data_IF_133182132160
#
_entry.id   IF_133182132160
#
_cell.length_a   1.000
_cell.length_b   1.000
_cell.length_c   1.000
_cell.angle_alpha   90.00
_cell.angle_beta   90.00
_cell.angle_gamma   90.00
#
_symmetry.space_group_name_H-M   'P 1'
#
loop_
_entity.id
_entity.type
_entity.pdbx_description
1 polymer ?
#
# COMPACT_ATOMS: atom_id res chain seq x y z
N UNK A 1 23.84 -0.15 13.54
CA UNK A 1 22.35 -0.38 12.96
C UNK A 1 22.86 -1.18 11.68
N UNK A 2 22.48 -2.66 11.61
CA UNK A 2 22.84 -3.42 9.92
C UNK A 2 21.63 -3.54 9.37
N UNK A 3 21.60 -3.53 8.44
CA UNK A 3 20.17 -3.46 7.16
C UNK A 3 20.73 -4.94 7.09
N UNK A 4 20.03 -6.08 7.05
CA UNK A 4 20.47 -7.31 6.32
C UNK A 4 19.50 -7.39 4.48
N UNK A 5 20.27 -7.24 4.14
CA UNK A 5 19.90 -7.06 2.62
C UNK A 5 20.35 -8.86 2.29
N UNK A 6 18.51 -9.15 1.87
CA UNK A 6 18.34 -10.56 1.09
C UNK A 6 17.78 -10.34 -0.23
N UNK A 7 19.08 -10.89 -1.44
CA UNK A 7 18.03 -11.15 -2.27
C UNK A 7 17.28 -12.90 -2.89
N UNK A 8 16.11 -12.43 -2.85
CA UNK A 8 14.85 -13.20 -3.41
C UNK A 8 14.19 -12.42 -4.49
N UNK A 9 14.28 -13.55 -5.55
CA UNK A 9 13.41 -13.81 -6.90
C UNK A 9 13.60 -12.46 -7.18
N UNK A 10 14.99 -12.02 -7.42
CA UNK A 10 15.74 -11.29 -8.51
C UNK A 10 15.69 -9.46 -7.78
N UNK A 11 15.10 -9.54 -6.60
CA UNK A 11 14.68 -8.41 -5.97
C UNK A 11 15.44 -8.44 -4.56
N UNK A 12 16.25 -7.25 -4.05
CA UNK A 12 16.83 -6.99 -2.74
C UNK A 12 16.03 -6.59 -2.07
N UNK A 13 15.58 -6.84 -0.61
CA UNK A 13 14.39 -7.00 0.23
C UNK A 13 15.50 -6.58 1.51
N UNK A 14 15.07 -5.67 2.03
CA UNK A 14 16.00 -4.95 3.13
C UNK A 14 14.73 -4.87 4.20
N UNK A 15 15.46 -6.21 5.51
CA UNK A 15 14.70 -5.68 7.14
C UNK A 15 15.57 -5.14 8.18
N UNK A 16 14.67 -4.66 8.80
CA UNK A 16 14.96 -4.00 9.75
C UNK A 16 14.81 -4.57 11.11
N UNK A 17 15.89 -4.72 12.23
CA UNK A 17 16.11 -5.97 12.83
C UNK A 17 15.83 -5.33 13.93
N UNK A 18 16.00 -4.00 14.58
CA UNK A 18 15.27 -3.15 15.94
C UNK A 18 15.21 -4.63 16.92
N UNK A 19 13.70 -5.12 17.01
CA UNK A 19 13.10 -5.90 17.95
C UNK A 19 13.96 -7.47 18.09
N UNK A 20 14.50 -7.95 16.97
CA UNK A 20 15.69 -9.15 17.31
C UNK A 20 17.20 -8.46 17.55
N UNK A 21 17.80 -7.35 17.48
CA UNK A 21 18.26 -6.92 18.00
C UNK A 21 18.48 -6.45 19.38
N UNK A 22 17.33 -5.97 19.37
CA UNK A 22 16.96 -5.91 21.60
C UNK A 22 17.01 -7.12 21.96
N UNK A 23 16.67 -7.68 21.48
CA UNK A 23 16.67 -9.20 22.30
C UNK A 23 17.85 -10.09 22.15
N UNK A 24 18.73 -9.66 20.93
CA UNK A 24 19.97 -10.34 21.27
C UNK A 24 20.29 -9.67 22.38
N UNK A 25 20.64 -8.43 22.07
CA UNK A 25 21.33 -7.28 22.88
C UNK A 25 21.14 -7.92 24.33
N UNK A 26 20.28 -7.79 24.54
CA UNK A 26 19.36 -8.55 25.91
C UNK A 26 19.91 -9.79 26.51
N UNK A 27 19.78 -10.59 25.63
CA UNK A 27 20.30 -11.47 25.97
C UNK A 27 21.83 -12.19 26.40
N UNK A 28 22.75 -11.36 25.37
CA UNK A 28 24.18 -11.33 25.46
C UNK A 28 24.20 -10.49 26.77
N UNK A 29 23.75 -9.46 27.07
CA UNK A 29 24.05 -8.83 28.56
C UNK A 29 23.42 -9.51 29.75
N UNK A 30 22.57 -10.29 29.68
CA UNK A 30 21.91 -11.34 30.54
C UNK A 30 22.79 -12.15 30.52
N UNK A 31 23.21 -13.03 29.45
CA UNK A 31 24.16 -14.28 29.77
C UNK A 31 25.77 -13.23 30.20
N UNK A 32 26.12 -12.27 30.04
CA UNK A 32 27.20 -11.46 30.57
C UNK A 32 26.99 -11.33 32.42
N UNK A 33 26.16 -10.64 32.06
CA UNK A 33 25.91 -10.41 33.87
C UNK A 33 25.58 -11.76 34.84
N UNK A 34 25.29 -12.82 34.30
CA UNK A 34 25.32 -13.88 34.51
C UNK A 34 26.82 -14.18 35.24
N UNK A 35 27.65 -14.36 34.15
CA UNK A 35 28.71 -14.99 34.35
C UNK A 35 29.96 -14.30 35.17
N UNK A 36 29.77 -12.85 35.46
CA UNK A 36 30.30 -12.07 36.31
C UNK A 36 29.71 -11.74 37.57
N UNK A 37 28.41 -12.67 37.85
CA UNK A 37 28.07 -11.97 39.15
C UNK A 37 28.51 -13.77 40.01
N UNK A 38 28.07 -13.66 41.34
CA UNK A 38 28.60 -14.55 42.24
C UNK A 38 27.96 -16.04 41.91
N UNK A 39 27.15 -16.42 40.82
CA UNK A 39 26.61 -17.61 40.07
C UNK A 39 27.71 -18.25 39.70
N UNK A 40 28.58 -17.25 38.64
CA UNK A 40 29.17 -17.76 37.31
C UNK A 40 29.21 -19.09 36.71
N UNK A 41 27.86 -18.97 36.50
CA UNK A 41 26.95 -19.92 35.36
C UNK A 41 26.31 -18.87 34.02
N UNK A 42 25.78 -19.93 33.37
CA UNK A 42 24.74 -19.11 32.59
C UNK A 42 23.24 -18.94 33.28
N UNK A 43 22.70 -18.81 32.52
CA UNK A 43 20.98 -18.50 33.17
C UNK A 43 20.36 -19.90 32.80
N UNK A 44 19.68 -20.66 33.63
CA UNK A 44 18.58 -21.37 33.47
C UNK A 44 17.65 -20.85 32.65
N UNK A 45 16.91 -22.04 31.88
CA UNK A 45 16.08 -21.76 30.88
C UNK A 45 14.19 -21.30 31.92
N UNK A 46 14.35 -21.61 32.83
CA UNK A 46 13.32 -21.06 33.67
C UNK A 46 13.39 -19.48 34.45
N UNK A 47 15.23 -19.53 34.84
CA UNK A 47 15.16 -17.74 35.12
C UNK A 47 14.91 -16.94 33.95
N UNK A 48 15.01 -17.16 33.18
CA UNK A 48 14.51 -16.61 31.37
C UNK A 48 13.15 -16.68 31.32
N UNK A 49 12.40 -17.37 31.84
CA UNK A 49 10.80 -17.56 31.61
C UNK A 49 10.30 -16.69 32.64
N UNK A 50 11.17 -16.99 33.59
CA UNK A 50 10.53 -15.83 34.55
C UNK A 50 10.66 -14.55 34.60
N UNK A 51 11.46 -13.71 34.24
CA UNK A 51 11.69 -12.94 33.92
C UNK A 51 10.87 -12.20 32.28
N UNK A 52 10.62 -13.06 31.90
CA UNK A 52 9.47 -12.70 30.79
C UNK A 52 8.43 -12.66 31.17
N UNK A 53 8.05 -13.82 31.86
CA UNK A 53 6.30 -13.58 32.55
C UNK A 53 6.39 -12.21 33.44
N UNK A 54 7.24 -11.61 34.32
CA UNK A 54 7.57 -10.71 34.94
C UNK A 54 7.27 -9.39 34.19
N UNK A 55 8.14 -9.11 32.70
CA UNK A 55 8.13 -7.85 32.19
C UNK A 55 6.65 -7.82 31.17
N UNK A 56 6.35 -9.38 30.93
CA UNK A 56 5.39 -9.63 29.73
C UNK A 56 4.31 -9.81 30.41
N UNK A 57 3.84 -10.28 31.33
CA UNK A 57 2.75 -10.73 32.16
C UNK A 57 2.05 -12.14 31.51
N UNK A 58 2.80 -13.39 31.21
CA UNK A 58 2.23 -14.15 30.57
C UNK A 58 2.67 -15.11 31.15
N UNK A 59 2.10 -16.21 31.30
CA UNK A 59 2.32 -17.40 32.08
C UNK A 59 3.12 -18.31 31.20
N UNK A 60 4.13 -18.41 31.05
CA UNK A 60 4.95 -18.88 30.35
C UNK A 60 5.41 -20.68 30.65
N UNK A 61 5.10 -20.70 32.19
CA UNK A 61 5.26 -22.16 32.88
C UNK A 61 4.49 -23.32 32.44
N UNK A 62 2.97 -22.70 31.80
CA UNK A 62 2.16 -23.72 31.12
C UNK A 62 2.72 -24.53 29.96
N UNK A 63 3.67 -23.79 29.09
CA UNK A 63 4.80 -23.90 28.23
C UNK A 63 5.75 -24.96 28.49
N UNK A 64 6.71 -25.09 29.50
CA UNK A 64 7.85 -25.78 29.97
C UNK A 64 7.72 -26.26 31.09
N UNK A 65 7.51 -27.63 31.55
CA UNK A 65 7.41 -28.66 32.62
C UNK A 65 8.86 -28.65 32.59
N UNK A 66 9.75 -28.90 32.54
CA UNK A 66 10.76 -29.29 32.84
C UNK A 66 12.47 -28.25 32.40
N UNK A 67 11.75 -27.23 32.75
CA UNK A 67 12.76 -26.12 32.74
C UNK A 67 14.05 -25.71 33.80
N UNK A 68 13.84 -26.53 35.18
CA UNK A 68 14.36 -26.34 36.50
C UNK A 68 15.53 -26.74 35.85
N UNK A 69 16.05 -27.56 35.29
CA UNK A 69 16.99 -29.10 35.22
C UNK A 69 18.19 -28.28 33.94
N UNK A 70 17.64 -27.50 32.76
CA UNK A 70 17.97 -27.33 31.98
C UNK A 70 18.88 -26.13 31.80
N UNK A 71 20.13 -26.39 31.41
CA UNK A 71 20.81 -25.24 31.33
C UNK A 71 20.33 -24.64 29.41
N UNK A 72 20.43 -23.51 29.41
CA UNK A 72 20.36 -23.02 28.26
C UNK A 72 21.60 -22.77 27.17
N UNK A 73 21.20 -23.84 26.53
CA UNK A 73 22.18 -23.68 25.32
C UNK A 73 22.40 -22.84 23.79
N UNK A 74 21.01 -22.76 23.32
CA UNK A 74 21.04 -21.32 22.33
C UNK A 74 19.39 -21.37 22.52
N UNK A 75 18.97 -20.24 21.93
CA UNK A 75 18.01 -19.43 21.78
C UNK A 75 17.98 -19.30 20.17
N UNK A 76 17.08 -19.79 19.20
CA UNK A 76 16.90 -19.35 17.83
C UNK A 76 15.66 -18.84 17.80
N UNK A 77 15.34 -17.63 17.22
CA UNK A 77 14.22 -16.85 16.71
C UNK A 77 13.93 -16.78 15.72
N UNK A 78 12.75 -17.44 15.76
CA UNK A 78 11.79 -17.40 14.13
C UNK A 78 10.63 -16.48 14.18
N UNK A 79 10.96 -15.04 13.41
CA UNK A 79 9.79 -14.77 13.24
C UNK A 79 9.26 -14.85 11.99
N UNK A 80 7.67 -14.91 11.87
CA UNK A 80 7.34 -14.70 10.21
C UNK A 80 7.59 -13.04 9.82
N UNK A 81 8.50 -12.39 9.12
CA UNK A 81 8.59 -11.26 8.82
C UNK A 81 7.28 -10.79 8.34
N UNK A 82 6.49 -9.70 8.72
CA UNK A 82 5.78 -8.58 8.19
C UNK A 82 6.10 -7.31 7.30
N UNK A 83 5.64 -7.36 5.98
CA UNK A 83 6.68 -6.86 5.48
C UNK A 83 6.36 -5.15 5.97
N UNK A 84 7.65 -4.58 6.12
CA UNK A 84 7.27 -3.11 6.66
C UNK A 84 6.02 -2.29 5.37
N UNK A 85 5.67 -1.86 5.86
CA UNK A 85 4.99 -0.01 5.34
C UNK A 85 6.06 0.67 5.31
N UNK A 86 5.98 1.04 3.46
CA UNK A 86 7.21 1.96 2.94
C UNK A 86 6.84 3.49 3.77
N UNK A 87 7.57 3.87 4.61
CA UNK A 87 7.48 5.46 4.81
C UNK A 87 8.29 6.13 3.83
N UNK A 88 7.36 7.06 2.74
CA UNK A 88 7.34 8.07 2.14
C UNK A 88 8.99 8.89 3.38
N UNK A 89 9.68 9.53 1.85
CA UNK A 89 10.86 10.67 2.52
C UNK A 89 10.30 11.71 1.51
N UNK A 90 10.92 12.55 2.15
CA UNK A 90 11.03 13.71 1.59
C UNK A 90 12.00 13.90 0.22
N UNK A 91 11.40 14.22 -0.98
CA UNK A 91 12.29 14.13 -1.90
C UNK A 91 12.39 12.79 -2.67
N UNK A 92 11.34 12.12 -2.47
CA UNK A 92 10.89 10.73 -2.82
C UNK A 92 10.17 10.88 -4.05
N UNK A 93 10.44 10.43 -5.11
CA UNK A 93 9.80 10.42 -6.50
C UNK A 93 8.79 9.13 -6.64
N UNK A 94 7.66 9.53 -6.66
CA UNK A 94 6.27 8.57 -6.59
C UNK A 94 5.59 8.12 -7.84
N UNK A 95 5.66 7.04 -9.07
CA UNK A 95 4.96 6.86 -9.46
C UNK A 95 3.07 6.61 -8.86
N UNK A 96 2.09 7.37 -9.31
CA UNK A 96 1.28 7.55 -9.23
C UNK A 96 0.05 6.49 -10.75
N UNK A 97 -0.41 5.19 -10.44
CA UNK A 97 -1.10 4.56 -11.81
C UNK A 97 -2.14 5.46 -11.80
N UNK A 98 -2.48 5.84 -13.18
CA UNK A 98 -3.90 6.44 -13.47
C UNK A 98 -4.28 4.98 -14.73
N UNK A 99 -3.47 4.36 -15.35
CA UNK A 99 -3.69 2.86 -15.75
C UNK A 99 -2.68 1.70 -15.87
N UNK A 100 -3.31 0.52 -16.20
CA UNK A 100 -2.22 -0.50 -15.95
C UNK A 100 -0.83 -0.29 -16.60
N UNK A 101 -0.84 0.30 -17.57
CA UNK A 101 0.64 0.56 -18.01
C UNK A 101 0.73 2.41 -18.21
N UNK A 102 -0.31 3.15 -17.40
CA UNK A 102 -0.04 4.84 -17.91
C UNK A 102 0.19 5.65 -16.04
N UNK A 103 1.30 6.14 -15.83
CA UNK A 103 1.64 6.35 -14.83
C UNK A 103 1.94 8.50 -14.82
N UNK A 104 1.26 8.99 -14.21
CA UNK A 104 2.05 10.01 -13.47
C UNK A 104 2.88 10.08 -12.10
N UNK A 105 3.71 11.01 -12.51
CA UNK A 105 4.72 11.36 -11.14
C UNK A 105 4.80 12.45 -10.12
N UNK A 106 4.92 12.05 -9.20
CA UNK A 106 4.91 13.10 -7.74
C UNK A 106 6.52 13.06 -6.68
N UNK A 107 6.52 14.05 -6.49
CA UNK A 107 7.87 13.89 -5.25
C UNK A 107 7.03 14.45 -4.35
N UNK A 108 7.50 13.77 -3.25
CA UNK A 108 7.03 14.55 -1.92
C UNK A 108 8.02 15.12 -0.98
N UNK A 109 7.24 16.65 -1.44
CA UNK A 109 8.31 17.79 -1.10
C UNK A 109 8.17 17.77 0.44
N UNK A 110 7.23 17.15 1.59
CA UNK A 110 6.93 17.60 3.10
C UNK A 110 6.34 16.46 3.51
N UNK A 111 7.02 16.45 4.76
CA UNK A 111 5.98 15.15 5.54
C UNK A 111 5.65 15.86 6.62
N UNK A 112 4.01 15.71 6.74
CA UNK A 112 3.50 15.98 8.11
C UNK A 112 3.10 15.29 8.96
N UNK A 113 2.03 15.51 9.73
CA UNK A 113 1.74 14.35 10.54
C UNK A 113 0.72 13.54 10.64
N UNK A 114 0.48 12.17 11.39
CA UNK A 114 -0.24 11.58 10.51
C UNK A 114 -0.44 10.81 9.36
N UNK A 115 1.00 10.53 8.51
CA UNK A 115 0.79 10.24 7.11
C UNK A 115 0.51 11.10 6.08
N UNK A 116 0.71 12.18 6.97
CA UNK A 116 0.20 13.39 6.14
C UNK A 116 1.04 13.87 4.99
N UNK A 117 0.97 14.28 3.83
CA UNK A 117 2.45 15.34 3.25
C UNK A 117 2.12 16.07 2.05
N UNK A 118 3.08 16.56 1.84
CA UNK A 118 2.72 17.29 0.79
C UNK A 118 3.33 17.34 -1.11
N UNK A 119 2.41 16.86 -1.57
CA UNK A 119 3.41 16.72 -3.16
C UNK A 119 3.71 17.54 -4.06
N UNK A 120 4.66 17.40 -5.12
CA UNK A 120 4.52 18.30 -5.72
C UNK A 120 4.23 16.87 -7.35
N UNK A 121 3.28 17.59 -8.39
CA UNK A 121 2.70 17.11 -9.26
C UNK A 121 3.66 17.19 -10.70
N UNK A 122 4.29 16.42 -11.53
CA UNK A 122 5.18 16.81 -12.46
C UNK A 122 4.10 16.86 -13.77
N UNK A 123 4.53 17.37 -14.76
CA UNK A 123 3.61 17.86 -16.03
C UNK A 123 4.42 16.52 -16.77
N UNK A 124 4.25 15.37 -16.43
CA UNK A 124 4.69 14.16 -17.13
C UNK A 124 4.12 12.53 -17.03
N UNK A 125 3.86 12.07 -17.93
CA UNK A 125 3.54 10.68 -18.16
C UNK A 125 4.29 10.10 -18.89
N UNK A 126 3.89 8.96 -18.55
CA UNK A 126 4.67 7.23 -18.66
C UNK A 126 4.25 6.05 -18.81
N UNK A 127 4.33 5.62 -19.71
CA UNK A 127 4.00 4.14 -19.61
C UNK A 127 5.44 2.67 -18.99
N UNK A 128 4.62 1.93 -18.82
CA UNK A 128 5.64 1.05 -17.84
C UNK A 128 7.19 0.25 -18.43
N UNK A 129 6.80 0.68 -19.88
CA UNK A 129 8.41 0.17 -20.62
C UNK A 129 9.25 1.25 -20.63
N UNK A 130 9.51 2.22 -20.05
CA UNK A 130 10.73 3.53 -20.34
C UNK A 130 11.01 3.90 -19.04
N UNK A 131 10.52 3.76 -18.14
CA UNK A 131 10.62 4.40 -16.31
C UNK A 131 11.95 5.30 -16.58
N UNK A 132 12.02 6.58 -16.40
CA UNK A 132 13.63 7.06 -16.40
C UNK A 132 13.06 8.46 -15.97
N UNK A 133 13.57 8.16 -14.47
CA UNK A 133 13.17 9.68 -13.70
C UNK A 133 14.16 10.43 -13.79
N UNK A 134 15.67 10.72 -14.46
CA UNK A 134 16.15 11.63 -14.85
C UNK A 134 15.54 13.08 -15.72
N UNK A 135 14.26 12.32 -16.56
CA UNK A 135 14.05 13.52 -17.04
C UNK A 135 13.21 14.24 -15.75
N UNK A 136 12.61 13.78 -14.94
CA UNK A 136 11.75 14.82 -14.02
C UNK A 136 13.15 15.56 -13.54
N UNK A 137 14.41 15.68 -13.12
CA UNK A 137 14.93 16.87 -12.61
C UNK A 137 15.04 17.81 -13.03
N UNK A 138 14.71 17.92 -14.53
CA UNK A 138 14.45 19.67 -15.05
C UNK A 138 13.12 20.15 -15.33
N UNK A 139 11.95 19.19 -14.53
CA UNK A 139 10.95 19.67 -15.21
C UNK A 139 10.39 20.52 -13.90
N UNK A 140 9.44 21.73 -13.55
CA UNK A 140 8.73 22.41 -12.81
C UNK A 140 7.68 21.35 -12.42
N UNK A 141 6.95 21.62 -10.81
CA UNK A 141 5.88 21.35 -10.65
C UNK A 141 4.43 22.14 -11.13
N UNK A 142 3.54 21.39 -12.45
CA UNK A 142 2.51 22.04 -12.37
C UNK A 142 1.53 22.18 -11.57
N UNK A 143 1.54 21.67 -10.06
CA UNK A 143 1.04 21.88 -9.19
C UNK A 143 1.47 21.12 -7.60
N UNK A 144 1.03 21.67 -6.41
CA UNK A 144 1.44 21.11 -5.50
C UNK A 144 0.01 20.70 -4.67
N UNK A 145 -0.20 19.84 -3.85
CA UNK A 145 -1.14 19.29 -3.06
C UNK A 145 -0.51 18.44 -1.66
N UNK A 146 -1.39 18.85 -0.84
CA UNK A 146 -1.80 18.13 0.52
C UNK A 146 -2.30 16.96 0.54
N UNK A 147 -1.83 16.24 0.66
CA UNK A 147 -2.60 14.74 0.87
C UNK A 147 -1.87 13.87 1.88
N UNK A 148 -2.96 12.80 2.23
CA UNK A 148 -2.57 11.20 2.77
C UNK A 148 -1.63 10.53 1.84
N UNK A 149 -0.73 9.96 2.64
CA UNK A 149 0.31 9.68 1.66
C UNK A 149 0.30 8.02 1.97
N UNK A 150 -1.03 7.51 2.36
CA UNK A 150 -1.64 6.34 2.49
C UNK A 150 -1.47 5.62 0.98
N UNK A 151 -1.40 6.20 -0.17
CA UNK A 151 -0.91 5.51 -0.92
C UNK A 151 0.45 4.84 -1.39
N UNK A 152 1.04 5.76 -0.89
CA UNK A 152 2.70 5.17 -0.63
C UNK A 152 2.58 4.05 0.38
N UNK A 153 2.00 3.97 1.56
CA UNK A 153 1.86 3.10 2.45
C UNK A 153 1.49 1.79 2.42
N UNK A 154 0.25 2.20 1.36
CA UNK A 154 -0.63 0.91 1.01
C UNK A 154 0.53 -0.04 -0.40
N UNK A 155 0.90 0.21 -0.55
CA UNK A 155 1.74 0.01 -2.06
C UNK A 155 1.44 0.65 -3.10
N UNK A 156 0.30 1.29 -3.48
CA UNK A 156 -0.57 1.98 -4.57
C UNK A 156 -0.24 2.29 -5.69
N UNK A 157 0.77 3.93 -4.80
CA UNK A 157 1.66 4.32 -5.04
C UNK A 157 2.86 3.51 -4.53
N UNK A 158 4.22 3.93 -6.06
CA UNK A 158 4.99 3.40 -5.77
C UNK A 158 6.20 4.37 -6.00
N UNK A 159 7.03 4.34 -4.66
CA UNK A 159 8.63 5.11 -4.65
C UNK A 159 9.33 4.51 -5.61
N UNK A 160 9.80 5.38 -6.73
CA UNK A 160 10.60 4.80 -8.13
C UNK A 160 12.04 5.34 -8.04
N UNK A 161 12.42 6.38 -7.12
CA UNK A 161 13.84 6.83 -6.93
C UNK A 161 13.47 8.24 -6.10
N UNK A 162 14.77 9.34 -5.98
CA UNK A 162 14.64 10.28 -4.80
C UNK A 162 15.44 11.15 -5.86
N UNK A 163 15.09 12.42 -5.39
CA UNK A 163 15.60 13.47 -5.93
C UNK A 163 15.94 14.84 -5.07
N UNK A 164 16.73 15.56 -4.85
CA UNK A 164 16.99 16.77 -4.10
C UNK A 164 16.13 17.52 -4.14
N UNK A 165 15.72 17.97 -3.13
CA UNK A 165 14.67 19.20 -3.21
C UNK A 165 15.33 20.59 -3.64
N UNK A 166 14.64 21.17 -4.98
CA UNK A 166 15.11 22.88 -4.89
C UNK A 166 15.02 23.90 -3.97
N UNK A 167 16.50 24.63 -3.40
CA UNK A 167 16.78 24.85 -2.46
C UNK A 167 15.92 26.28 -2.38
N UNK A 168 15.02 26.76 -3.55
CA UNK A 168 14.22 27.85 -4.01
C UNK A 168 12.59 27.44 -3.64
N UNK A 169 12.31 25.79 -3.53
CA UNK A 169 10.85 25.65 -3.61
C UNK A 169 10.19 26.36 -2.41
N UNK A 170 9.22 27.29 -2.40
CA UNK A 170 7.84 27.75 -2.05
C UNK A 170 7.20 26.62 -1.71
N UNK A 171 6.57 25.81 -1.17
CA UNK A 171 5.24 25.66 -0.60
C UNK A 171 3.80 26.23 -0.14
N UNK A 172 3.35 26.41 -1.20
CA UNK A 172 2.22 27.42 -1.42
C UNK A 172 1.46 26.90 -0.03
N UNK A 173 -0.12 27.77 -0.31
CA UNK A 173 -1.43 27.34 0.98
C UNK A 173 -2.22 26.26 -0.55
N UNK A 174 -2.27 24.92 -0.09
CA UNK A 174 -3.18 23.68 -0.51
C UNK A 174 -4.29 23.47 0.01
N UNK A 175 -4.92 22.47 -0.92
CA UNK A 175 -6.42 22.17 -0.51
C UNK A 175 -5.80 20.39 0.17
N UNK A 176 -6.75 20.23 1.27
CA UNK A 176 -6.35 18.91 2.19
C UNK A 176 -7.11 18.26 0.93
N UNK A 177 -6.32 17.12 0.49
CA UNK A 177 -7.59 15.74 0.01
C UNK A 177 -6.83 14.22 0.85
N UNK A 178 -8.20 14.16 1.36
CA UNK A 178 -8.35 12.80 1.99
C UNK A 178 -9.69 11.90 1.14
N UNK A 179 -9.51 10.43 0.82
CA UNK A 179 -8.40 9.67 1.10
C UNK A 179 -7.29 9.94 -0.26
N UNK A 180 -6.07 8.96 -0.56
CA UNK A 180 -5.16 9.50 -1.51
C UNK A 180 -5.80 9.41 -2.92
N UNK A 181 -6.98 8.86 -3.13
CA UNK A 181 -7.74 8.04 -4.33
C UNK A 181 -8.33 10.33 -4.71
N UNK A 182 -8.83 10.58 -3.83
CA UNK A 182 -8.91 11.77 -4.41
C UNK A 182 -7.98 12.38 -4.57
N UNK A 183 -6.73 12.47 -4.34
CA UNK A 183 -5.15 13.53 -5.09
C UNK A 183 -5.27 12.50 -6.18
N UNK A 184 -5.80 11.51 -6.80
CA UNK A 184 -5.50 10.74 -8.03
C UNK A 184 -6.77 11.58 -9.05
N UNK A 185 -7.77 11.70 -8.63
CA UNK A 185 -8.55 12.26 -9.39
C UNK A 185 -8.05 13.53 -9.48
N UNK A 186 -7.88 14.49 -8.67
CA UNK A 186 -7.18 15.93 -8.48
C UNK A 186 -5.85 15.84 -9.84
N UNK A 187 -5.11 14.84 -9.77
CA UNK A 187 -4.16 14.43 -10.25
C UNK A 187 -4.07 14.40 -12.47
N UNK A 188 -5.50 13.73 -12.16
CA UNK A 188 -5.94 13.45 -13.50
C UNK A 188 -6.46 14.84 -14.17
N UNK A 189 -7.57 15.59 -13.00
CA UNK A 189 -7.82 17.04 -13.39
C UNK A 189 -6.96 18.00 -14.29
N UNK A 190 -6.11 18.25 -13.14
CA UNK A 190 -4.72 19.11 -13.66
C UNK A 190 -4.03 18.61 -14.58
N UNK A 191 -3.83 17.48 -15.16
CA UNK A 191 -3.03 16.69 -16.37
C UNK A 191 -4.42 17.04 -17.21
N UNK A 192 -5.50 16.77 -17.32
CA UNK A 192 -6.67 17.28 -18.54
C UNK A 192 -6.53 18.44 -18.83
N UNK A 193 -6.65 19.36 -17.55
CA UNK A 193 -6.02 20.66 -17.58
C UNK A 193 -5.27 21.41 -18.59
N UNK A 194 -3.97 20.65 -18.38
CA UNK A 194 -2.62 20.91 -18.95
C UNK A 194 -2.54 20.10 -20.30
N UNK A 195 -3.32 20.00 -20.93
CA UNK A 195 -3.75 18.70 -21.95
C UNK A 195 -3.01 17.81 -22.61
N UNK A 196 -2.61 17.39 -21.12
CA UNK A 196 -1.31 16.17 -21.00
C UNK A 196 -2.03 14.91 -20.77
N UNK A 197 -2.95 14.68 -20.65
CA UNK A 197 -4.47 13.73 -20.28
C UNK A 197 -5.39 14.05 -21.47
N UNK A 198 -6.43 13.12 -22.13
CA UNK A 198 -7.36 13.61 -23.50
C UNK A 198 -8.31 13.89 -22.06
N UNK A 199 -9.15 14.73 -22.84
CA UNK A 199 -10.63 15.19 -21.72
C UNK A 199 -11.41 13.95 -21.32
N UNK A 200 -11.22 12.63 -22.44
CA UNK A 200 -11.90 12.08 -22.44
C UNK A 200 -11.44 10.84 -21.69
N UNK A 201 -10.18 10.95 -21.28
CA UNK A 201 -9.19 10.30 -20.15
C UNK A 201 -10.39 9.74 -18.63
N UNK A 202 -10.83 8.43 -18.43
CA UNK A 202 -11.20 8.16 -17.55
C UNK A 202 -9.99 7.03 -16.51
N UNK A 203 -10.52 7.53 -15.15
CA UNK A 203 -9.61 6.79 -14.06
C UNK A 203 -9.44 5.45 -14.24
N UNK A 204 -8.80 5.01 -12.96
CA UNK A 204 -8.44 3.35 -12.97
C UNK A 204 -8.28 2.92 -11.07
N UNK A 205 -9.73 2.77 -11.07
CA UNK A 205 -9.69 2.22 -9.47
C UNK A 205 -9.38 0.95 -9.04
N UNK A 206 -8.26 0.97 -8.24
CA UNK A 206 -7.71 -0.18 -8.03
C UNK A 206 -7.89 -0.67 -7.01
N UNK A 207 -8.13 -1.79 -6.48
CA UNK A 207 -8.47 -3.15 -4.77
C UNK A 207 -7.34 -2.63 -4.07
N UNK A 208 -5.84 -2.44 -4.65
CA UNK A 208 -4.86 -2.22 -3.89
C UNK A 208 -4.74 -0.43 -2.86
N UNK A 209 -5.75 -0.15 -3.41
CA UNK A 209 -6.06 1.17 -2.45
C UNK A 209 -6.75 1.03 -1.26
N UNK A 210 -7.40 -0.13 -1.21
CA UNK A 210 -8.17 -0.21 -0.21
C UNK A 210 -7.36 -0.99 0.98
N UNK A 211 -7.96 -0.36 2.63
CA UNK A 211 -7.07 -1.16 3.74
C UNK A 211 -6.99 -2.92 3.86
N UNK A 212 -5.75 -3.38 3.87
CA UNK A 212 -5.88 -4.73 3.93
C UNK A 212 -6.85 -5.37 4.76
N UNK A 213 -7.33 -5.46 5.52
CA UNK A 213 -8.30 -5.97 6.24
C UNK A 213 -9.58 -5.75 5.83
N UNK A 214 -9.85 -5.11 4.66
CA UNK A 214 -10.78 -5.19 3.25
C UNK A 214 -10.59 -5.79 2.41
N UNK A 215 -9.31 -6.15 2.23
CA UNK A 215 -9.16 -6.48 0.84
C UNK A 215 -9.76 -7.61 0.48
N UNK A 216 -10.48 -8.83 1.20
CA UNK A 216 -10.93 -9.90 1.38
C UNK A 216 -12.76 -9.66 0.97
N UNK A 217 -13.13 -8.32 1.44
CA UNK A 217 -14.74 -7.93 1.44
C UNK A 217 -14.44 -7.48 -0.12
N UNK A 218 -13.38 -6.39 -0.25
CA UNK A 218 -13.43 -5.77 -1.90
C UNK A 218 -13.47 -6.37 -2.39
N UNK A 219 -12.65 -7.71 -2.53
CA UNK A 219 -12.42 -9.00 -3.83
C UNK A 219 -13.71 -9.52 -3.98
N UNK A 220 -15.01 -10.03 -2.80
CA UNK A 220 -16.03 -10.55 -2.90
C UNK A 220 -17.12 -9.62 -3.56
N UNK A 221 -16.92 -8.55 -3.43
CA UNK A 221 -17.91 -7.29 -3.68
C UNK A 221 -17.81 -7.00 -5.46
N UNK A 222 -16.35 -7.29 -5.21
CA UNK A 222 -15.86 -6.79 -6.81
C UNK A 222 -16.16 -8.13 -8.21
N UNK A 223 -16.15 -9.17 -7.18
CA UNK A 223 -16.47 -10.69 -8.15
C UNK A 223 -17.92 -10.45 -8.14
N UNK A 224 -19.07 -10.02 -7.34
CA UNK A 224 -20.49 -9.83 -7.66
C UNK A 224 -20.84 -8.59 -8.82
N UNK A 225 -20.29 -7.65 -8.37
CA UNK A 225 -20.22 -6.45 -9.42
C UNK A 225 -19.74 -7.34 -11.01
N UNK A 226 -18.88 -7.93 -11.15
CA UNK A 226 -18.45 -8.18 -12.07
C UNK A 226 -18.90 -9.51 -12.85
N UNK A 227 -19.51 -10.25 -12.60
CA UNK A 227 -20.76 -11.33 -12.51
C UNK A 227 -22.11 -10.38 -13.29
N UNK A 228 -22.52 -9.79 -12.26
CA UNK A 228 -23.51 -8.68 -12.52
C UNK A 228 -23.17 -7.99 -13.99
N UNK A 229 -22.07 -7.71 -13.98
CA UNK A 229 -21.70 -6.57 -15.62
C UNK A 229 -21.63 -7.33 -16.86
N UNK A 230 -21.37 -8.82 -16.53
CA UNK A 230 -21.21 -9.98 -17.22
C UNK A 230 -22.21 -10.23 -17.80
N UNK A 231 -23.41 -10.29 -17.13
CA UNK A 231 -25.02 -10.97 -17.07
C UNK A 231 -25.60 -9.90 -17.86
N UNK A 232 -25.46 -8.76 -17.60
CA UNK A 232 -25.93 -7.55 -18.24
C UNK A 232 -25.40 -6.66 -19.86
N UNK A 233 -24.26 -7.67 -20.00
CA UNK A 233 -23.81 -7.48 -21.41
C UNK A 233 -23.56 -6.21 -21.44
N UNK A 234 -22.37 -5.49 -20.07
CA UNK A 234 -21.84 -4.43 -20.06
C UNK A 234 -20.48 -4.02 -19.79
N UNK A 235 -20.09 -5.69 -20.32
CA UNK A 235 -18.60 -5.51 -20.88
C UNK A 235 -18.33 -5.91 -21.90
N UNK A 236 -17.11 -5.07 -22.44
CA UNK A 236 -16.80 -5.35 -23.61
C UNK A 236 -16.05 -6.34 -23.95
N UNK A 237 -15.28 -6.87 -25.39
CA UNK A 237 -14.77 -7.83 -25.85
C UNK A 237 -13.20 -7.72 -24.83
N UNK A 238 -12.71 -6.82 -24.65
CA UNK A 238 -11.94 -6.86 -23.83
C UNK A 238 -11.63 -7.26 -21.94
N UNK A 239 -12.62 -6.92 -21.75
CA UNK A 239 -13.65 -7.21 -20.38
C UNK A 239 -13.83 -8.58 -19.84
N UNK A 240 -14.62 -9.09 -21.05
CA UNK A 240 -14.75 -10.70 -21.08
C UNK A 240 -13.40 -11.57 -21.15
N UNK A 241 -12.32 -11.42 -22.14
CA UNK A 241 -11.08 -11.61 -21.84
C UNK A 241 -10.24 -11.51 -20.70
N UNK A 242 -10.60 -10.61 -20.46
CA UNK A 242 -10.07 -10.37 -18.94
C UNK A 242 -10.46 -11.19 -17.37
N UNK A 243 -11.68 -11.32 -17.71
CA UNK A 243 -12.92 -12.17 -16.60
C UNK A 243 -11.88 -13.41 -16.83
N UNK A 244 -12.20 -14.08 -18.05
CA UNK A 244 -11.37 -15.53 -19.02
C UNK A 244 -10.17 -15.89 -18.16
N UNK A 245 -8.95 -14.92 -18.19
CA UNK A 245 -8.09 -14.60 -17.81
C UNK A 245 -7.78 -14.99 -16.24
N UNK A 246 -8.85 -15.07 -15.26
CA UNK A 246 -8.64 -15.25 -14.06
C UNK A 246 -7.92 -14.46 -13.34
N UNK A 247 -7.49 -13.27 -14.19
CA UNK A 247 -6.68 -12.44 -13.43
C UNK A 247 -7.41 -11.06 -12.17
N UNK A 248 -8.81 -11.44 -12.66
CA UNK A 248 -9.94 -10.77 -11.39
C UNK A 248 -9.98 -11.66 -10.33
N UNK A 249 -9.28 -11.50 -9.45
CA UNK A 249 -9.46 -10.53 -8.20
C UNK A 249 -8.12 -10.13 -7.27
N UNK A 250 -7.07 -10.64 -8.22
CA UNK A 250 -5.84 -9.94 -7.09
C UNK A 250 -5.52 -8.72 -7.87
N UNK A 251 -5.50 -7.91 -9.20
CA UNK A 251 -5.05 -6.43 -9.81
C UNK A 251 -6.38 -6.10 -10.55
N UNK A 252 -7.50 -6.37 -9.98
CA UNK A 252 -8.83 -6.12 -10.55
C UNK A 252 -9.58 -4.52 -10.70
N UNK A 253 -9.61 -3.87 -11.47
CA UNK A 253 -9.53 -2.49 -12.09
C UNK A 253 -10.46 -1.92 -12.69
N UNK A 254 -11.30 -1.70 -12.25
CA UNK A 254 -12.51 -1.65 -13.49
C UNK A 254 -12.00 -0.10 -14.45
N UNK A 255 -12.00 -0.15 -15.81
CA UNK A 255 -11.52 1.02 -16.40
C UNK A 255 -12.29 0.89 -18.06
N UNK A 256 -12.80 1.83 -18.11
CA UNK A 256 -14.26 2.37 -19.44
C UNK A 256 -13.60 1.18 -20.69
N UNK A 257 -12.68 0.83 -21.02
CA UNK A 257 -12.36 0.30 -22.02
C UNK A 257 -12.25 -1.41 -21.66
N UNK A 258 -12.88 -2.11 -20.54
CA UNK A 258 -13.58 -3.31 -19.97
C UNK A 258 -15.04 -3.44 -20.18
N UNK A 259 -15.43 -2.04 -20.18
CA UNK A 259 -17.34 -1.71 -20.46
C UNK A 259 -17.38 -1.65 -21.68
N UNK A 260 -18.87 -1.94 -21.90
CA UNK A 260 -19.42 -0.84 -22.86
C UNK A 260 -19.68 0.36 -22.72
N UNK A 261 -19.90 1.46 -23.66
CA UNK A 261 -20.32 2.43 -23.45
C UNK A 261 -21.27 2.36 -22.50
N UNK A 262 -22.46 1.44 -22.38
CA UNK A 262 -23.55 1.01 -21.66
C UNK A 262 -23.42 1.03 -19.96
N UNK A 263 -22.32 0.09 -20.33
CA UNK A 263 -21.31 0.13 -18.94
C UNK A 263 -20.90 1.20 -18.19
N UNK A 264 -20.34 2.36 -18.77
CA UNK A 264 -19.50 3.53 -18.49
C UNK A 264 -20.74 4.26 -17.60
N UNK A 265 -21.61 4.48 -19.00
CA UNK A 265 -22.76 5.33 -18.17
C UNK A 265 -23.53 4.47 -16.90
N UNK A 266 -23.37 3.82 -16.54
CA UNK A 266 -23.68 2.77 -15.52
C UNK A 266 -23.52 2.82 -14.27
N UNK A 267 -21.39 2.43 -14.67
CA UNK A 267 -20.48 2.69 -13.44
C UNK A 267 -20.77 4.08 -12.95
N UNK A 268 -20.85 4.88 -14.02
CA UNK A 268 -20.72 6.64 -13.77
C UNK A 268 -22.03 7.07 -12.01
N UNK A 269 -22.98 6.62 -12.39
CA UNK A 269 -24.35 6.23 -11.56
C UNK A 269 -23.45 5.47 -9.77
N UNK A 270 -23.12 4.18 -10.50
CA UNK A 270 -23.06 3.39 -8.95
C UNK A 270 -21.41 3.43 -8.73
N UNK A 271 -20.61 4.30 -8.83
CA UNK A 271 -19.22 4.19 -8.18
C UNK A 271 -19.20 5.78 -7.60
N UNK A 272 -19.78 6.87 -7.65
CA UNK A 272 -19.90 7.98 -7.01
C UNK A 272 -21.10 7.94 -5.66
N UNK A 273 -21.79 6.79 -5.86
CA UNK A 273 -23.24 6.69 -4.76
C UNK A 273 -22.67 6.08 -3.27
N UNK A 274 -21.68 5.35 -3.04
CA UNK A 274 -21.49 4.73 -1.66
C UNK A 274 -20.59 3.24 -1.96
N UNK A 275 -19.54 3.07 -0.87
CA UNK A 275 -18.81 2.22 -1.13
C UNK A 275 -19.71 0.48 -0.89
N UNK A 276 -19.95 -0.02 -1.70
CA UNK A 276 -20.67 -1.86 -1.29
C UNK A 276 -19.52 -2.74 -0.69
N UNK A 277 -19.74 -3.16 0.01
CA UNK A 277 -18.94 -4.19 0.87
C UNK A 277 -19.59 -5.49 1.16
N UNK A 278 -20.80 -5.23 1.90
CA UNK A 278 -21.75 -6.36 2.23
C UNK A 278 -22.77 -6.82 1.62
N UNK A 279 -23.57 -6.06 1.28
CA UNK A 279 -25.05 -5.70 0.36
C UNK A 279 -24.50 -5.07 -0.59
N UNK A 280 -23.29 -6.15 -1.51
CA UNK A 280 -23.07 -5.10 -2.67
C UNK A 280 -24.15 -6.25 -3.90
N UNK A 281 -24.50 -7.31 -3.90
CA UNK A 281 -25.54 -7.68 -4.61
C UNK A 281 -26.71 -7.29 -4.92
N UNK A 282 -27.75 -7.09 -3.89
CA UNK A 282 -28.28 -6.36 -3.60
C UNK A 282 -28.55 -4.85 -4.26
N UNK A 283 -27.74 -3.72 -3.72
CA UNK A 283 -26.89 -2.57 -4.17
C UNK A 283 -26.90 -2.40 -5.75
N UNK A 284 -26.23 -3.34 -6.13
CA UNK A 284 -26.19 -3.27 -7.75
C UNK A 284 -27.66 -3.39 -8.50
N UNK A 285 -27.99 -4.08 -7.99
CA UNK A 285 -29.52 -4.75 -8.90
C UNK A 285 -30.35 -3.86 -8.93
N UNK A 286 -30.44 -2.46 -7.39
CA UNK A 286 -31.42 -1.85 -7.05
C UNK A 286 -31.07 -0.59 -8.36
N UNK A 287 -29.58 0.02 -8.02
CA UNK A 287 -29.17 0.94 -8.84
C UNK A 287 -29.14 0.54 -10.29
N UNK A 288 -29.19 -0.45 -10.80
CA UNK A 288 -29.30 -0.72 -12.03
C UNK A 288 -30.81 -0.69 -12.64
N UNK A 289 -31.78 -1.10 -11.80
CA UNK A 289 -33.47 -0.83 -12.21
C UNK A 289 -33.84 0.35 -11.97
N UNK A 290 -33.18 1.21 -10.99
CA UNK A 290 -33.06 2.83 -11.22
C UNK A 290 -32.49 3.80 -12.69
N UNK A 291 -31.12 2.89 -12.92
CA UNK A 291 -30.46 3.13 -13.96
C UNK A 291 -31.16 3.07 -15.89
N UNK A 292 -31.77 2.13 -15.17
CA UNK A 292 -33.15 1.84 -16.31
C UNK A 292 -33.98 2.65 -16.83
N UNK A 293 -34.55 3.45 -15.21
CA UNK A 293 -35.76 4.00 -15.43
C UNK A 293 -35.13 5.52 -16.00
N UNK A 294 -34.35 5.76 -15.79
CA UNK A 294 -33.88 7.54 -15.73
C UNK A 294 -33.26 7.11 -17.59
N UNK A 295 -32.79 6.24 -18.39
CA UNK A 295 -32.58 6.12 -19.60
C UNK A 295 -33.72 6.29 -20.48
#
# INVERSE_FOLDING_TARGET
MGWLSIEHKGKKLYYEDKGLDYSVEFLQKLRKEYLQSDLQRLPTLEEILLNLDIVLGVDFASYCSNGKDQELVSISGKTKKQPVQPKPKVGDIVAVPFKRNLFGFIQVLEIQYRDAGVIGIYPYLQTKKSLNIALLSDLKFMAQLQVELTGVLWKHWRVIGNLPLPKTLKIENFLSFSPCFVAELKIIELLKKNKLLDKAFISYDNIRASPPKWRKLVRKSLSVVMSFLKQQKLLSEMGLKEIESGKVPSDFCMHSELLTKEGVMFSEVVFETDHMYEDTEPKIKALWEEFKKNK
#
